data_IF_479534824711
#
_entry.id   IF_479534824711
#
_cell.length_a   1.000
_cell.length_b   1.000
_cell.length_c   1.000
_cell.angle_alpha   90.00
_cell.angle_beta   90.00
_cell.angle_gamma   90.00
#
_symmetry.space_group_name_H-M   'P 1'
#
loop_
_entity.id
_entity.type
_entity.pdbx_description
1 polymer ?
#
# COMPACT_ATOMS: atom_id res chain seq x y z
N UNK A 1 -6.81 -20.10 14.78
CA UNK A 1 -6.71 -19.12 14.95
C UNK A 1 -8.62 -18.79 15.59
N UNK A 2 -8.70 -17.81 16.31
CA UNK A 2 -9.99 -17.82 16.61
C UNK A 2 -10.35 -16.26 16.65
N UNK A 3 -11.54 -16.22 15.94
CA UNK A 3 -12.39 -14.88 15.85
C UNK A 3 -13.23 -14.49 17.18
N UNK A 4 -12.84 -13.44 18.14
CA UNK A 4 -13.94 -13.03 19.29
C UNK A 4 -14.84 -12.07 18.86
N UNK A 5 -15.87 -12.14 19.25
CA UNK A 5 -17.10 -11.46 18.69
C UNK A 5 -17.44 -11.31 19.88
N UNK A 6 -18.63 -10.39 20.59
CA UNK A 6 -19.44 -10.24 21.68
C UNK A 6 -20.52 -11.89 21.97
N UNK A 7 -20.84 -12.24 20.82
CA UNK A 7 -21.38 -14.17 20.63
C UNK A 7 -20.36 -15.53 21.61
N UNK A 8 -19.45 -15.04 21.19
CA UNK A 8 -18.46 -15.73 21.44
C UNK A 8 -17.37 -15.40 23.35
N UNK A 9 -17.58 -14.23 23.25
CA UNK A 9 -16.40 -13.47 23.98
C UNK A 9 -15.97 -14.83 25.53
N UNK A 10 -16.69 -15.27 25.86
CA UNK A 10 -16.88 -16.09 27.12
C UNK A 10 -16.43 -17.49 26.90
N UNK A 11 -15.93 -18.03 25.43
CA UNK A 11 -16.05 -19.31 25.05
C UNK A 11 -13.85 -19.00 25.16
N UNK A 12 -13.80 -17.92 24.71
CA UNK A 12 -12.65 -17.89 24.13
C UNK A 12 -11.46 -18.45 25.44
N UNK A 13 -11.66 -17.82 26.47
CA UNK A 13 -10.18 -18.78 27.54
C UNK A 13 -10.76 -20.27 27.65
N UNK A 14 -11.26 -21.22 27.64
CA UNK A 14 -11.97 -22.63 27.15
C UNK A 14 -11.22 -23.12 25.75
N UNK A 15 -10.82 -22.26 24.84
CA UNK A 15 -10.10 -22.85 23.80
C UNK A 15 -8.84 -22.52 23.90
N UNK A 16 -8.07 -22.26 25.04
CA UNK A 16 -6.70 -21.90 25.30
C UNK A 16 -6.31 -23.25 25.65
N UNK A 17 -7.15 -23.91 26.77
CA UNK A 17 -7.12 -24.95 27.69
C UNK A 17 -6.95 -25.81 26.70
N UNK A 18 -8.17 -25.73 25.60
CA UNK A 18 -8.29 -27.07 24.40
C UNK A 18 -7.40 -27.31 23.62
N UNK A 19 -6.88 -25.86 23.41
CA UNK A 19 -5.13 -25.97 22.24
C UNK A 19 -4.13 -26.51 22.83
N UNK A 20 -4.03 -26.28 24.49
CA UNK A 20 -2.73 -27.08 25.22
C UNK A 20 -2.71 -28.13 25.38
N UNK A 21 -4.33 -28.74 25.15
CA UNK A 21 -4.28 -29.77 25.41
C UNK A 21 -4.40 -30.83 24.78
N UNK A 22 -4.15 -30.14 23.33
CA UNK A 22 -4.03 -31.25 22.11
C UNK A 22 -2.40 -31.25 21.44
N UNK A 23 -1.36 -29.97 22.32
CA UNK A 23 -0.55 -29.30 21.78
C UNK A 23 -0.21 -28.86 20.45
N UNK A 24 -1.57 -28.14 20.23
CA UNK A 24 -0.99 -27.09 18.53
C UNK A 24 0.02 -26.39 18.98
N UNK A 25 0.75 -25.82 17.39
CA UNK A 25 2.10 -25.59 17.92
C UNK A 25 1.82 -24.04 18.16
N UNK A 26 0.63 -23.40 17.19
CA UNK A 26 0.68 -21.82 17.46
C UNK A 26 -1.45 -21.68 17.37
N UNK A 27 -1.33 -21.11 18.50
CA UNK A 27 -2.44 -20.07 19.06
C UNK A 27 -2.90 -18.43 19.32
N UNK A 28 -3.91 -17.85 18.41
CA UNK A 28 -4.06 -16.79 18.33
C UNK A 28 -5.41 -16.32 18.31
N UNK A 29 -6.05 -15.03 18.48
CA UNK A 29 -7.38 -14.34 18.52
C UNK A 29 -7.02 -13.37 17.86
N UNK A 30 -8.08 -12.73 17.27
CA UNK A 30 -8.36 -11.21 16.88
C UNK A 30 -9.99 -11.14 16.77
N UNK A 31 -9.82 -9.58 16.90
CA UNK A 31 -11.67 -9.38 16.98
C UNK A 31 -12.00 -9.35 16.08
N UNK A 32 -13.51 -9.74 15.91
CA UNK A 32 -14.43 -9.64 15.32
C UNK A 32 -14.66 -7.79 14.11
N UNK A 33 -14.36 -7.33 13.06
CA UNK A 33 -14.30 -6.42 12.28
C UNK A 33 -15.76 -6.38 11.66
N UNK A 34 -17.12 -5.61 12.56
CA UNK A 34 -17.88 -5.28 11.69
C UNK A 34 -17.80 -4.06 10.40
N UNK A 35 -18.24 -4.64 9.40
CA UNK A 35 -18.16 -3.65 7.55
C UNK A 35 -19.40 -2.85 8.19
N UNK A 36 -20.04 -2.04 9.41
CA UNK A 36 -20.48 -0.95 9.55
C UNK A 36 -21.89 -1.25 9.25
N UNK A 37 -22.23 -2.80 8.93
CA UNK A 37 -24.12 -2.87 8.98
C UNK A 37 -24.36 -3.55 9.93
N UNK A 38 -23.81 -3.95 10.89
CA UNK A 38 -23.65 -5.29 12.08
C UNK A 38 -23.10 -4.32 13.30
N UNK A 39 -23.81 -3.80 13.87
CA UNK A 39 -24.00 -3.03 15.48
C UNK A 39 -24.34 -4.11 16.49
N UNK A 40 -24.59 -5.15 16.31
CA UNK A 40 -24.94 -5.71 17.33
C UNK A 40 -23.98 -6.71 17.96
N UNK A 41 -22.86 -7.35 17.57
CA UNK A 41 -22.01 -8.77 17.39
C UNK A 41 -20.71 -7.69 18.01
N UNK A 42 -21.04 -6.32 18.67
CA UNK A 42 -19.69 -5.46 19.43
C UNK A 42 -19.34 -6.06 20.80
N UNK A 43 -18.40 -5.89 21.12
CA UNK A 43 -18.50 -6.15 22.93
C UNK A 43 -17.54 -4.75 23.52
N UNK A 44 -18.22 -4.27 24.42
CA UNK A 44 -17.59 -2.95 24.99
C UNK A 44 -15.88 -3.35 25.26
N UNK A 45 -15.37 -2.05 25.42
CA UNK A 45 -13.58 -1.97 25.18
C UNK A 45 -13.66 -2.31 26.70
N UNK A 46 -14.39 -2.49 27.63
CA UNK A 46 -14.05 -2.41 29.20
C UNK A 46 -13.85 -4.30 29.06
N UNK A 47 -15.11 -5.11 28.52
CA UNK A 47 -14.90 -6.72 28.65
C UNK A 47 -13.94 -7.15 27.71
N UNK A 48 -13.61 -6.33 26.66
CA UNK A 48 -12.61 -7.14 25.89
C UNK A 48 -11.13 -6.85 26.86
N UNK A 49 -11.19 -5.68 27.17
CA UNK A 49 -9.77 -5.72 28.31
C UNK A 49 -9.59 -6.64 29.78
N UNK A 50 -11.09 -7.38 29.99
CA UNK A 50 -10.63 -8.22 30.77
C UNK A 50 -10.97 -9.52 30.31
N UNK A 51 -11.04 -10.01 28.85
CA UNK A 51 -10.54 -10.90 28.06
C UNK A 51 -9.29 -10.78 27.97
N UNK A 52 -8.95 -9.86 27.40
CA UNK A 52 -7.22 -9.57 27.20
C UNK A 52 -6.06 -10.24 28.96
N UNK A 53 -6.82 -9.76 29.74
CA UNK A 53 -6.19 -10.03 31.31
C UNK A 53 -6.46 -11.50 31.32
N UNK A 54 -7.80 -12.66 31.56
CA UNK A 54 -8.10 -13.62 31.74
C UNK A 54 -6.97 -14.71 30.75
N UNK A 55 -6.83 -13.72 29.36
CA UNK A 55 -6.24 -14.77 28.53
C UNK A 55 -4.69 -14.87 29.00
N UNK A 56 -4.40 -13.56 29.10
CA UNK A 56 -2.58 -13.15 29.49
C UNK A 56 -2.28 -14.35 30.73
N UNK A 57 -3.04 -13.96 31.95
CA UNK A 57 -3.02 -14.97 33.01
C UNK A 57 -3.08 -16.65 32.94
N UNK A 58 -3.58 -16.91 31.67
CA UNK A 58 -3.67 -18.36 31.15
C UNK A 58 -2.56 -18.76 30.26
N UNK A 59 -1.97 -17.24 29.59
CA UNK A 59 -0.83 -17.94 28.53
C UNK A 59 0.66 -18.01 29.47
N UNK A 60 0.53 -17.16 30.67
CA UNK A 60 1.62 -17.06 31.37
C UNK A 60 1.52 -18.57 32.50
N UNK A 61 0.60 -18.83 33.02
CA UNK A 61 0.43 -20.19 33.80
C UNK A 61 0.87 -21.07 32.45
N UNK A 62 0.21 -21.64 31.54
CA UNK A 62 0.63 -22.73 30.81
C UNK A 62 2.43 -22.82 30.43
N UNK A 63 2.79 -21.25 29.76
CA UNK A 63 4.47 -20.98 29.98
C UNK A 63 4.84 -21.70 30.65
N UNK A 64 4.64 -21.34 31.72
CA UNK A 64 5.55 -21.26 33.34
C UNK A 64 5.33 -23.30 33.46
N UNK A 65 4.16 -23.90 33.01
CA UNK A 65 4.25 -25.01 32.94
C UNK A 65 4.94 -26.03 31.87
N UNK A 66 5.28 -25.02 31.25
CA UNK A 66 6.14 -25.56 30.13
C UNK A 66 5.69 -26.40 28.89
N UNK A 67 4.46 -25.67 28.55
CA UNK A 67 3.50 -25.89 27.62
C UNK A 67 4.11 -25.09 25.84
N UNK A 68 4.19 -26.58 24.94
CA UNK A 68 4.73 -26.18 23.62
C UNK A 68 4.10 -25.19 22.96
N UNK A 69 2.60 -25.02 23.12
CA UNK A 69 1.70 -23.79 21.98
C UNK A 69 2.61 -22.92 22.16
N UNK A 70 2.91 -22.02 21.39
CA UNK A 70 3.36 -20.69 20.97
C UNK A 70 1.88 -19.24 21.03
N UNK A 71 1.95 -19.07 22.03
CA UNK A 71 0.67 -17.94 22.42
C UNK A 71 1.08 -16.59 21.70
N UNK A 72 0.65 -16.70 20.03
CA UNK A 72 0.65 -15.46 19.10
C UNK A 72 -0.40 -14.46 19.54
N UNK A 73 0.47 -13.04 20.01
CA UNK A 73 -0.16 -11.76 20.23
C UNK A 73 -0.45 -11.04 19.00
N UNK A 74 -1.40 -11.54 18.20
CA UNK A 74 -1.74 -11.00 17.23
C UNK A 74 -2.30 -10.04 16.83
N UNK A 75 -3.56 -9.99 17.71
CA UNK A 75 -4.58 -8.38 17.91
C UNK A 75 -3.47 -7.38 18.42
N UNK A 76 -3.92 -6.13 17.48
CA UNK A 76 -3.12 -5.22 18.18
C UNK A 76 -3.10 -4.25 19.53
N UNK A 77 -4.30 -4.40 20.57
CA UNK A 77 -4.28 -4.55 21.59
C UNK A 77 -3.34 -4.70 22.28
N UNK A 78 -2.84 -5.65 21.75
CA UNK A 78 -1.69 -6.91 23.21
C UNK A 78 -0.48 -5.55 23.19
N UNK A 79 0.09 -5.02 22.36
CA UNK A 79 0.68 -4.01 22.57
C UNK A 79 0.61 -2.87 23.80
N UNK A 80 -1.10 -2.21 24.09
CA UNK A 80 -1.11 -1.28 24.40
C UNK A 80 -1.57 -1.88 25.96
N UNK A 81 -1.85 -3.18 26.16
CA UNK A 81 -2.60 -4.35 27.22
C UNK A 81 -0.78 -4.05 28.08
N UNK A 82 -0.04 -4.50 27.36
CA UNK A 82 1.37 -4.66 27.89
C UNK A 82 1.84 -3.25 28.26
N UNK A 83 1.79 -2.34 28.00
CA UNK A 83 2.12 -0.64 27.85
C UNK A 83 1.67 -0.44 29.42
N UNK A 84 0.10 -0.65 29.28
CA UNK A 84 -0.48 -0.49 30.53
C UNK A 84 -0.10 -1.25 31.80
N UNK A 85 0.61 -2.58 31.98
CA UNK A 85 0.87 -3.46 32.71
C UNK A 85 2.25 -3.29 33.03
N UNK A 86 2.83 -2.17 32.51
CA UNK A 86 4.43 -1.90 32.28
C UNK A 86 5.36 -3.30 31.66
N UNK A 87 4.92 -4.08 31.51
CA UNK A 87 5.62 -5.06 30.56
C UNK A 87 6.12 -4.87 29.34
N UNK A 88 4.97 -3.58 28.32
CA UNK A 88 5.95 -3.11 27.19
C UNK A 88 6.36 -1.73 27.60
N UNK A 89 7.72 -1.02 27.47
CA UNK A 89 8.08 0.23 27.35
C UNK A 89 8.26 0.84 26.10
N UNK A 90 8.20 1.99 25.93
CA UNK A 90 8.23 3.30 25.39
C UNK A 90 9.91 3.08 24.98
N UNK A 91 10.89 3.44 23.84
CA UNK A 91 12.29 3.58 23.78
C UNK A 91 11.98 4.74 24.08
N UNK A 92 13.34 5.76 25.26
CA UNK A 92 13.39 6.82 25.42
C UNK A 92 14.18 8.04 23.82
N UNK A 93 14.59 6.97 23.10
CA UNK A 93 15.27 7.64 21.46
C UNK A 93 14.18 7.64 20.96
N UNK A 94 13.27 7.03 21.06
CA UNK A 94 11.77 7.23 20.53
C UNK A 94 11.54 8.60 19.13
N UNK A 95 11.61 8.47 17.71
CA UNK A 95 10.81 9.51 16.99
C UNK A 95 9.81 9.90 17.11
N UNK A 96 9.19 10.85 17.43
CA UNK A 96 7.87 11.94 17.60
C UNK A 96 7.38 11.04 16.37
N UNK A 97 6.12 10.70 16.60
CA UNK A 97 4.93 10.12 15.50
C UNK A 97 5.23 8.49 15.41
N UNK A 98 5.99 8.16 16.12
CA UNK A 98 6.38 6.41 15.99
C UNK A 98 5.09 5.56 16.37
N UNK A 99 5.04 4.51 15.59
CA UNK A 99 3.64 3.97 15.30
C UNK A 99 4.41 2.66 16.24
N UNK A 100 3.65 2.04 17.46
CA UNK A 100 4.21 0.68 17.66
C UNK A 100 3.60 -0.16 17.81
N UNK A 101 2.09 -0.22 17.02
CA UNK A 101 0.60 -1.33 17.05
C UNK A 101 0.20 -0.81 16.10
N UNK A 102 -0.74 -2.07 15.31
CA UNK A 102 -1.68 -1.31 14.55
C UNK A 102 -1.91 -2.65 13.61
N UNK A 103 -3.18 -2.78 12.36
CA UNK A 103 -2.39 -3.71 12.13
C UNK A 103 -1.86 -3.77 10.61
N UNK A 104 -1.02 -4.87 10.05
CA UNK A 104 -0.41 -4.86 8.39
C UNK A 104 -0.83 -4.44 7.84
N UNK A 105 -2.02 -3.48 7.49
CA UNK A 105 -2.50 -3.47 6.03
C UNK A 105 -1.67 -1.92 5.63
N UNK A 106 -1.47 -2.55 4.25
CA UNK A 106 -0.21 -1.92 3.72
C UNK A 106 1.02 -1.51 3.64
N UNK A 107 1.27 -2.54 5.21
CA UNK A 107 2.68 -2.70 5.07
C UNK A 107 3.37 -4.07 5.09
N UNK A 108 2.94 -5.32 5.12
CA UNK A 108 3.00 -6.07 4.87
C UNK A 108 2.25 -7.28 4.22
N UNK A 109 1.43 -6.57 3.63
CA UNK A 109 0.16 -7.52 2.60
C UNK A 109 -0.59 -6.54 1.76
N UNK A 110 -0.60 -6.60 0.82
CA UNK A 110 -1.71 -6.33 -0.05
C UNK A 110 -2.80 -7.00 -0.61
N UNK A 111 -3.94 -6.70 -1.24
CA UNK A 111 -4.91 -7.72 -1.98
C UNK A 111 -5.14 -6.88 -3.32
N UNK A 112 -4.75 -8.84 -4.46
CA UNK A 112 -5.20 -8.11 -5.69
C UNK A 112 -6.50 -9.24 -5.55
N UNK A 113 -7.53 -8.44 -6.15
CA UNK A 113 -9.06 -8.93 -6.26
C UNK A 113 -8.81 -9.54 -7.82
N UNK A 114 -9.48 -10.73 -8.55
CA UNK A 114 -9.55 -11.18 -9.89
C UNK A 114 -9.51 -10.31 -10.82
N UNK A 115 -10.62 -9.00 -10.70
CA UNK A 115 -10.58 -7.64 -11.40
C UNK A 115 -9.16 -7.22 -11.42
N UNK A 116 -8.42 -7.24 -11.63
CA UNK A 116 -7.02 -6.66 -10.73
C UNK A 116 -7.36 -6.05 -9.98
N UNK A 117 -8.21 -5.48 -9.07
CA UNK A 117 -8.25 -4.04 -7.91
C UNK A 117 -7.24 -4.63 -6.83
N UNK A 118 -6.38 -3.60 -7.21
CA UNK A 118 -5.19 -3.60 -5.36
C UNK A 118 -5.86 -2.98 -4.61
N UNK A 119 -5.95 -4.06 -2.94
CA UNK A 119 -6.32 -2.98 -2.16
C UNK A 119 -5.27 -3.51 -0.92
N UNK A 120 -5.42 -2.06 -0.27
CA UNK A 120 -4.33 -2.26 0.85
C UNK A 120 -4.39 -3.36 1.89
N UNK A 121 -5.71 -3.30 1.84
CA UNK A 121 -6.37 -4.58 2.81
C UNK A 121 -8.42 -4.70 1.96
N UNK A 122 -8.85 -5.86 2.01
CA UNK A 122 -10.00 -6.72 1.50
C UNK A 122 -10.85 -6.54 2.64
N UNK A 123 -10.41 -6.33 3.67
CA UNK A 123 -11.49 -6.00 4.91
C UNK A 123 -12.23 -4.30 5.07
N UNK A 124 -11.76 -3.55 4.18
CA UNK A 124 -12.48 -1.82 4.05
C UNK A 124 -12.17 -1.38 2.96
N UNK A 125 -12.96 -0.49 2.51
CA UNK A 125 -12.51 0.39 1.27
C UNK A 125 -11.44 0.69 1.03
N UNK A 126 -10.49 0.33 0.85
CA UNK A 126 -9.31 0.88 0.72
C UNK A 126 -8.15 0.42 -0.84
N UNK A 127 -9.36 0.80 -1.71
CA UNK A 127 -8.83 0.32 -2.93
C UNK A 127 -7.24 1.47 -3.82
N UNK A 128 -6.05 0.93 -3.88
CA UNK A 128 -5.10 1.88 -3.87
C UNK A 128 -4.95 1.92 -6.02
N UNK A 129 -5.63 0.68 -6.56
CA UNK A 129 -4.66 1.06 -7.92
C UNK A 129 -5.73 -0.46 -8.67
N UNK A 130 -5.28 -0.83 -9.78
CA UNK A 130 -6.05 -2.04 -10.88
C UNK A 130 -4.84 -2.48 -10.97
N UNK A 131 -4.44 -3.93 -11.08
CA UNK A 131 -2.94 -4.37 -11.92
C UNK A 131 -3.01 -4.33 -13.44
N UNK A 132 -4.51 -4.23 -13.53
CA UNK A 132 -4.63 -4.52 -15.47
C UNK A 132 -4.91 -2.79 -15.87
N UNK A 133 -4.71 -1.90 -14.94
CA UNK A 133 -4.22 -0.57 -15.60
C UNK A 133 -2.92 -0.08 -16.51
N UNK A 134 -3.08 0.24 -17.09
CA UNK A 134 -1.82 0.65 -18.40
C UNK A 134 -1.32 1.59 -17.55
N UNK A 135 -0.34 2.01 -17.36
CA UNK A 135 0.60 3.37 -17.15
C UNK A 135 0.47 4.34 -18.29
N UNK A 136 0.39 3.69 -19.47
CA UNK A 136 0.40 4.79 -21.22
C UNK A 136 -1.07 4.12 -21.23
N UNK A 137 -2.21 4.72 -20.43
CA UNK A 137 -3.90 4.87 -20.53
C UNK A 137 -3.85 3.81 -21.97
N UNK A 138 -3.65 2.91 -22.31
CA UNK A 138 -4.06 2.23 -23.60
C UNK A 138 -3.86 2.86 -25.18
N UNK A 139 -2.53 3.98 -25.23
CA UNK A 139 -2.14 4.54 -25.98
C UNK A 139 -0.96 3.09 -26.61
N UNK A 140 -1.92 3.32 -28.54
CA UNK A 140 -1.19 2.61 -29.07
C UNK A 140 0.47 2.38 -29.43
N UNK A 141 0.80 3.30 -29.14
CA UNK A 141 2.39 3.78 -29.87
C UNK A 141 3.04 4.55 -28.04
N UNK A 142 4.16 4.19 -28.27
CA UNK A 142 5.43 4.60 -26.86
C UNK A 142 6.67 5.38 -27.73
N UNK A 143 6.90 6.67 -27.29
CA UNK A 143 7.51 7.11 -27.39
C UNK A 143 8.48 7.54 -26.09
N UNK A 144 10.33 7.14 -26.10
CA UNK A 144 11.23 6.85 -25.36
C UNK A 144 11.71 8.06 -25.03
N UNK A 145 12.38 9.29 -24.88
CA UNK A 145 13.55 10.03 -25.12
C UNK A 145 14.29 9.31 -23.91
N UNK A 146 15.43 9.44 -25.07
CA UNK A 146 16.93 8.93 -23.81
C UNK A 146 17.79 10.58 -24.34
N UNK A 147 18.48 10.76 -23.30
CA UNK A 147 19.52 11.59 -23.25
C UNK A 147 20.52 11.55 -22.05
N UNK A 148 22.07 12.01 -22.34
CA UNK A 148 23.06 11.58 -21.63
C UNK A 148 22.91 11.85 -20.54
N UNK A 149 23.18 10.77 -19.24
CA UNK A 149 23.10 10.84 -17.75
C UNK A 149 24.06 11.91 -17.56
N UNK A 150 25.26 12.29 -17.81
CA UNK A 150 26.01 13.45 -17.26
C UNK A 150 25.89 14.85 -18.18
N UNK A 151 24.93 14.99 -18.64
CA UNK A 151 24.81 16.52 -19.35
C UNK A 151 24.04 17.07 -18.99
N UNK A 152 24.29 18.50 -18.11
CA UNK A 152 23.85 19.76 -17.23
C UNK A 152 21.92 19.73 -17.82
N UNK A 153 21.53 19.90 -19.07
CA UNK A 153 20.68 19.84 -19.74
C UNK A 153 19.59 19.18 -20.02
N UNK A 154 20.30 17.82 -19.76
CA UNK A 154 20.04 16.78 -20.34
C UNK A 154 18.20 16.56 -20.12
N UNK A 155 17.76 17.15 -18.93
CA UNK A 155 16.36 16.76 -18.40
C UNK A 155 15.81 18.41 -19.44
N UNK A 156 16.01 19.39 -19.40
CA UNK A 156 15.20 20.38 -20.34
C UNK A 156 15.29 20.35 -21.92
N UNK A 157 16.45 19.49 -22.09
CA UNK A 157 16.31 19.25 -23.47
C UNK A 157 15.41 18.53 -24.17
N UNK A 158 15.18 17.05 -23.48
CA UNK A 158 14.31 16.59 -23.18
C UNK A 158 12.65 16.48 -23.23
N UNK A 159 12.69 17.47 -22.07
CA UNK A 159 11.36 18.02 -22.32
C UNK A 159 10.94 19.04 -23.26
N UNK A 160 11.67 19.66 -23.95
CA UNK A 160 11.71 20.37 -24.76
C UNK A 160 11.46 19.84 -25.88
N UNK A 161 11.98 18.51 -26.43
CA UNK A 161 11.84 18.09 -27.43
C UNK A 161 10.32 16.88 -27.54
N UNK A 162 10.33 16.36 -26.31
CA UNK A 162 8.90 15.90 -25.93
C UNK A 162 7.69 17.24 -25.97
N UNK A 163 8.14 18.37 -25.89
CA UNK A 163 6.96 19.23 -26.07
C UNK A 163 6.77 19.50 -27.73
N UNK A 164 7.76 19.57 -28.52
CA UNK A 164 7.58 19.57 -29.83
C UNK A 164 6.62 18.56 -30.51
N UNK A 165 7.25 17.48 -29.93
CA UNK A 165 6.32 15.99 -29.96
C UNK A 165 4.82 16.27 -30.02
N UNK A 166 4.70 16.72 -28.74
CA UNK A 166 3.06 16.67 -28.51
C UNK A 166 2.40 18.08 -29.43
N UNK A 167 2.94 19.01 -29.39
CA UNK A 167 2.16 20.00 -30.53
C UNK A 167 2.44 19.65 -31.98
N UNK A 168 3.16 18.48 -32.57
CA UNK A 168 3.11 17.97 -33.94
C UNK A 168 2.44 16.97 -33.86
N UNK A 169 1.99 16.07 -32.78
CA UNK A 169 1.18 15.47 -32.76
C UNK A 169 -0.36 15.94 -33.12
N UNK A 170 -0.44 17.22 -32.23
CA UNK A 170 -1.88 18.08 -32.56
C UNK A 170 -2.25 18.26 -33.68
N UNK A 171 -1.29 18.86 -34.20
CA UNK A 171 -1.46 19.41 -36.00
C UNK A 171 -1.71 18.56 -36.30
N UNK A 172 -1.54 16.98 -36.40
CA UNK A 172 -1.69 15.98 -37.15
C UNK A 172 -2.83 15.38 -36.82
N UNK A 173 -3.37 15.78 -36.13
CA UNK A 173 -4.78 15.04 -35.17
C UNK A 173 -5.11 14.06 -34.53
N UNK A 174 -3.52 13.84 -33.96
CA UNK A 174 -3.16 12.94 -32.88
C UNK A 174 -3.14 13.50 -31.44
N UNK A 175 -3.49 12.74 -30.71
CA UNK A 175 -3.49 12.61 -28.92
C UNK A 175 -2.41 12.36 -28.40
N UNK A 176 -2.18 13.22 -27.32
CA UNK A 176 -0.43 12.74 -26.70
C UNK A 176 -0.63 12.89 -25.54
N UNK A 177 0.08 12.50 -24.92
CA UNK A 177 0.40 12.90 -23.24
C UNK A 177 2.15 12.39 -23.02
N UNK A 178 2.53 13.24 -22.54
CA UNK A 178 4.00 13.55 -21.68
C UNK A 178 3.95 12.76 -20.15
N UNK A 179 4.55 11.19 -19.69
CA UNK A 179 5.10 10.53 -18.69
C UNK A 179 6.30 10.56 -18.08
N UNK A 180 6.35 11.33 -16.89
CA UNK A 180 7.58 11.86 -16.61
C UNK A 180 8.21 10.91 -15.55
N UNK A 181 7.44 9.56 -16.12
CA UNK A 181 8.51 8.30 -14.98
C UNK A 181 9.03 7.51 -15.49
N UNK A 182 9.81 7.99 -16.61
CA UNK A 182 10.68 7.08 -17.33
C UNK A 182 12.15 6.48 -17.10
N UNK A 183 12.68 7.70 -15.69
CA UNK A 183 13.75 7.02 -14.93
C UNK A 183 13.50 5.86 -14.05
N UNK A 184 12.67 6.19 -13.30
CA UNK A 184 12.36 5.09 -12.02
C UNK A 184 11.21 3.50 -13.27
N UNK A 185 11.24 4.05 -14.12
CA UNK A 185 10.93 2.51 -14.91
C UNK A 185 11.67 1.87 -15.83
N UNK A 186 12.81 2.51 -15.56
CA UNK A 186 14.21 1.86 -16.12
C UNK A 186 15.00 1.06 -15.13
N UNK A 187 15.04 1.97 -13.89
CA UNK A 187 15.84 1.78 -12.91
C UNK A 187 15.52 0.04 -12.13
N UNK A 188 15.08 -0.87 -12.35
CA UNK A 188 14.83 -2.16 -12.08
C UNK A 188 15.26 -2.85 -12.98
N UNK A 189 15.51 -4.15 -12.57
CA UNK A 189 16.37 -5.31 -13.40
C UNK A 189 15.49 -5.59 -14.64
N UNK A 190 13.87 -5.67 -14.43
CA UNK A 190 13.52 -5.74 -15.84
C UNK A 190 13.67 -4.72 -17.03
N UNK A 191 13.77 -3.31 -16.45
CA UNK A 191 13.82 -2.11 -17.33
C UNK A 191 15.66 -2.08 -17.52
N UNK A 192 16.40 -2.40 -16.74
CA UNK A 192 17.97 -2.67 -16.98
C UNK A 192 18.04 -3.78 -18.59
N UNK A 193 17.53 -4.83 -18.22
CA UNK A 193 17.61 -5.83 -19.04
C UNK A 193 17.49 -4.93 -20.32
N UNK A 194 15.68 -4.66 -20.58
CA UNK A 194 15.59 -4.27 -21.64
C UNK A 194 16.35 -2.97 -22.38
N UNK A 195 17.11 -2.12 -21.62
CA UNK A 195 17.90 -1.33 -22.04
C UNK A 195 19.00 -2.17 -22.94
N UNK A 196 19.74 -3.28 -22.62
CA UNK A 196 20.62 -3.47 -23.14
C UNK A 196 20.06 -4.70 -24.25
N UNK A 197 18.90 -5.31 -24.20
CA UNK A 197 18.47 -5.57 -25.29
C UNK A 197 18.40 -4.98 -26.51
N UNK A 198 18.12 -3.70 -26.52
CA UNK A 198 17.61 -2.53 -27.31
C UNK A 198 18.90 -1.58 -27.40
N UNK A 199 20.32 -1.98 -26.95
CA UNK A 199 21.49 -1.60 -27.23
C UNK A 199 21.35 0.15 -27.07
N UNK A 200 20.65 0.22 -26.24
CA UNK A 200 21.11 1.64 -25.50
C UNK A 200 22.11 1.80 -24.69
N UNK A 201 22.92 2.37 -24.85
CA UNK A 201 24.92 2.46 -23.97
C UNK A 201 24.09 2.94 -22.36
N UNK A 202 25.14 2.29 -22.02
CA UNK A 202 24.67 2.95 -20.22
C UNK A 202 25.00 4.17 -19.69
N UNK A 203 25.78 5.31 -20.78
CA UNK A 203 25.82 7.08 -20.82
C UNK A 203 24.21 7.19 -20.79
N UNK A 204 23.53 6.93 -20.76
CA UNK A 204 21.83 7.26 -21.62
C UNK A 204 20.76 7.19 -20.60
N UNK A 205 20.50 7.79 -21.06
CA UNK A 205 18.93 7.64 -19.41
C UNK A 205 17.62 8.11 -20.00
N UNK A 206 16.99 7.16 -19.52
CA UNK A 206 15.43 8.00 -19.99
C UNK A 206 14.70 8.68 -19.31
N UNK A 207 14.44 10.08 -20.44
CA UNK A 207 14.30 11.25 -19.24
C UNK A 207 11.97 11.43 -19.51
N UNK A 208 11.79 11.21 -19.95
CA UNK A 208 10.44 10.98 -20.12
C UNK A 208 9.80 9.60 -21.84
N UNK A 209 8.19 9.37 -21.43
CA UNK A 209 7.63 8.93 -22.55
C UNK A 209 6.86 10.15 -22.93
N UNK A 210 6.70 10.18 -24.05
CA UNK A 210 5.33 10.60 -25.50
C UNK A 210 4.51 9.36 -25.53
N UNK A 211 3.52 9.41 -24.85
CA UNK A 211 2.65 8.43 -25.59
C UNK A 211 1.45 8.88 -26.63
N UNK A 212 1.19 8.26 -27.74
CA UNK A 212 0.51 8.95 -28.91
C UNK A 212 -0.55 7.46 -29.35
N UNK A 213 -1.70 8.33 -29.36
CA UNK A 213 -2.78 7.86 -30.42
C UNK A 213 -3.86 8.12 -30.88
N UNK A 214 -5.30 7.97 -31.12
CA UNK A 214 -6.46 8.70 -31.29
C UNK A 214 -7.15 8.66 -29.73
N UNK A 215 -8.01 9.94 -29.71
CA UNK A 215 -9.02 9.31 -28.57
C UNK A 215 -10.08 8.83 -28.80
N UNK A 216 -10.28 7.98 -28.10
CA UNK A 216 -11.48 7.29 -27.70
C UNK A 216 -12.91 7.80 -27.20
N UNK A 217 -13.61 8.55 -28.13
CA UNK A 217 -14.54 9.33 -27.71
C UNK A 217 -14.55 10.97 -28.02
N UNK A 218 -14.97 11.82 -27.67
CA UNK A 218 -15.31 13.42 -27.64
C UNK A 218 -13.35 13.86 -26.42
N UNK A 219 -13.40 15.11 -27.73
CA UNK A 219 -11.99 15.78 -26.86
C UNK A 219 -11.94 16.37 -25.86
N UNK A 220 -11.05 16.70 -24.43
CA UNK A 220 -10.96 17.34 -23.38
C UNK A 220 -11.69 18.80 -24.02
N UNK A 221 -12.48 19.38 -23.18
CA UNK A 221 -12.76 20.55 -23.68
C UNK A 221 -11.45 21.65 -22.75
N UNK A 222 -11.30 22.92 -23.70
CA UNK A 222 -10.41 23.66 -22.61
C UNK A 222 -11.02 24.04 -21.26
N UNK A 223 -10.11 24.20 -20.22
CA UNK A 223 -10.77 24.51 -18.64
C UNK A 223 -10.69 26.25 -18.68
N UNK A 224 -11.35 26.74 -18.31
CA UNK A 224 -10.93 28.32 -17.92
C UNK A 224 -10.04 28.15 -16.92
N UNK A 225 -9.10 28.90 -17.39
CA UNK A 225 -7.28 29.57 -16.07
C UNK A 225 -8.40 29.83 -15.22
N UNK A 226 -7.54 29.34 -13.54
CA UNK A 226 -7.87 30.29 -12.43
C UNK A 226 -7.58 31.37 -12.49
N UNK A 227 -8.68 32.22 -11.59
CA UNK A 227 -8.35 33.79 -11.65
C UNK A 227 -6.92 34.04 -10.44
N UNK A 228 -6.24 35.19 -10.97
CA UNK A 228 -5.11 35.29 -9.91
C UNK A 228 -3.94 34.42 -10.51
N UNK A 229 -3.69 33.58 -11.21
CA UNK A 229 -2.65 32.78 -11.71
C UNK A 229 -1.65 33.44 -12.52
N UNK A 230 -1.97 34.28 -13.20
CA UNK A 230 -1.58 34.83 -14.21
C UNK A 230 -1.17 36.55 -13.68
N UNK A 231 -0.30 36.97 -13.50
CA UNK A 231 0.63 38.85 -13.21
C UNK A 231 1.18 39.16 -14.43
N UNK A 232 0.11 39.90 -15.17
CA UNK A 232 1.29 40.72 -16.06
C UNK A 232 1.63 41.74 -15.51
N UNK A 233 3.07 41.66 -15.80
CA UNK A 233 3.85 43.18 -15.54
C UNK A 233 4.27 43.87 -16.78
N UNK A 234 4.44 44.84 -16.54
CA UNK A 234 4.63 46.11 -17.43
C UNK A 234 6.01 46.70 -17.45
#
# INVERSE_FOLDING_TARGET
MTTVSGLNIKEVPDIIDIVVKHGVDVYAFARYCPNGKEKDIGMTPQEYKELLDICYQKFQKYEKEGCKTYFNRKDHLWTLYEYEKGIFKIPVDVQTGMIYGGCNCGNCHLTILPNGDIYACRRFESKVSNAFKNGFYGAPTVCIVFSQKNFLFSIADSFCCATNMVLEATELGISSCIISRAEETFENELGQKLLKDWQISDNYIARCFVILGYCDGEYPTDKPRKNGRIKIVE
#
